data_IF_467720872062
#
_entry.id   IF_467720872062
#
_cell.length_a   1.000
_cell.length_b   1.000
_cell.length_c   1.000
_cell.angle_alpha   90.00
_cell.angle_beta   90.00
_cell.angle_gamma   90.00
#
_symmetry.space_group_name_H-M   'P 1'
#
loop_
_entity.id
_entity.type
_entity.pdbx_description
1 polymer ?
#
# COMPACT_ATOMS: atom_id res chain seq x y z
N UNK A 1 -29.58 -6.17 24.02
CA UNK A 1 -28.41 -5.10 23.18
C UNK A 1 -29.20 -5.03 22.26
N UNK A 2 -29.14 -3.65 21.78
CA UNK A 2 -29.17 -2.90 20.12
C UNK A 2 -27.88 -3.02 19.90
N UNK A 3 -27.42 -3.96 18.78
CA UNK A 3 -26.21 -3.34 17.91
C UNK A 3 -26.68 -2.47 17.21
N UNK A 4 -26.29 -1.15 17.64
CA UNK A 4 -26.15 -0.37 16.40
C UNK A 4 -25.31 -0.64 15.30
N UNK A 5 -25.98 -1.58 13.82
CA UNK A 5 -25.14 -1.36 13.05
C UNK A 5 -25.26 0.23 12.57
N UNK A 6 -23.53 0.77 12.44
CA UNK A 6 -23.73 1.95 11.55
C UNK A 6 -23.51 1.45 10.27
N UNK A 7 -24.78 1.66 9.48
CA UNK A 7 -24.70 1.75 8.51
C UNK A 7 -23.50 3.08 7.82
N UNK A 8 -22.37 2.51 7.32
CA UNK A 8 -21.65 3.79 6.80
C UNK A 8 -22.41 4.16 5.66
N UNK A 9 -23.38 5.38 5.46
CA UNK A 9 -24.30 5.61 4.52
C UNK A 9 -22.75 6.39 4.08
N UNK A 10 -22.31 7.04 2.54
CA UNK A 10 -21.83 7.85 2.40
C UNK A 10 -22.72 9.18 2.72
N UNK A 11 -21.99 9.99 3.37
CA UNK A 11 -22.37 11.40 3.56
C UNK A 11 -22.56 12.62 2.75
N UNK A 12 -21.21 11.91 1.58
CA UNK A 12 -20.92 13.15 0.51
C UNK A 12 -20.59 12.53 -0.60
N UNK A 13 -20.91 13.06 -1.65
CA UNK A 13 -20.32 12.18 -2.99
C UNK A 13 -18.71 11.94 -3.17
N UNK A 14 -18.15 12.71 -2.14
CA UNK A 14 -16.80 12.03 -1.94
C UNK A 14 -16.61 10.66 -1.35
N UNK A 15 -17.66 10.28 -0.72
CA UNK A 15 -17.68 8.65 -0.10
C UNK A 15 -18.13 7.62 -0.77
N UNK A 16 -18.84 8.25 -2.22
CA UNK A 16 -19.20 7.11 -3.01
C UNK A 16 -18.29 7.15 -3.71
N UNK A 17 -16.83 8.05 -4.49
CA UNK A 17 -15.63 7.53 -4.58
C UNK A 17 -14.56 6.73 -4.00
N UNK A 18 -14.94 6.60 -2.62
CA UNK A 18 -14.01 5.89 -1.94
C UNK A 18 -13.54 4.48 -2.09
N UNK A 19 -14.89 3.49 -2.37
CA UNK A 19 -15.16 2.59 -2.90
C UNK A 19 -14.49 1.84 -3.98
N UNK A 20 -14.47 2.76 -4.97
CA UNK A 20 -13.31 2.40 -5.94
C UNK A 20 -12.02 2.56 -6.06
N UNK A 21 -11.82 3.42 -5.16
CA UNK A 21 -10.26 3.74 -5.03
C UNK A 21 -9.78 3.04 -4.13
N UNK A 22 -10.27 2.49 -2.69
CA UNK A 22 -9.97 1.54 -1.91
C UNK A 22 -9.29 0.06 -2.84
N UNK A 23 -10.76 -0.17 -3.82
CA UNK A 23 -10.53 -1.40 -4.22
C UNK A 23 -9.29 -1.37 -5.23
N UNK A 24 -8.76 -0.53 -6.50
CA UNK A 24 -7.94 -0.11 -7.22
C UNK A 24 -6.39 -0.52 -6.27
N UNK A 25 -6.42 0.75 -5.12
CA UNK A 25 -5.10 0.45 -4.62
C UNK A 25 -4.77 -1.39 -3.96
N UNK A 26 -5.66 -2.02 -3.77
CA UNK A 26 -6.01 -3.35 -2.98
C UNK A 26 -5.44 -4.25 -4.11
N UNK A 27 -6.28 -4.13 -5.38
CA UNK A 27 -5.85 -4.88 -6.54
C UNK A 27 -4.38 -4.76 -6.62
N UNK A 28 -3.68 -3.37 -6.52
CA UNK A 28 -2.34 -3.13 -7.65
C UNK A 28 -1.18 -3.77 -6.07
N UNK A 29 -1.95 -3.61 -4.58
CA UNK A 29 -1.33 -4.52 -3.37
C UNK A 29 -1.44 -5.66 -3.64
N UNK A 30 -2.52 -6.21 -4.03
CA UNK A 30 -2.47 -7.57 -4.05
C UNK A 30 -1.20 -8.25 -5.17
N UNK A 31 -1.41 -7.85 -6.38
CA UNK A 31 -0.73 -7.64 -7.79
C UNK A 31 1.36 -7.93 -6.21
N UNK A 32 1.64 -6.82 -5.89
CA UNK A 32 2.72 -6.82 -5.13
C UNK A 32 2.52 -7.85 -3.84
N UNK A 33 1.90 -8.36 -3.33
CA UNK A 33 1.81 -9.62 -2.18
C UNK A 33 1.91 -11.04 -2.88
N UNK A 34 1.50 -10.96 -4.05
CA UNK A 34 1.46 -12.07 -4.66
C UNK A 34 2.71 -12.49 -5.94
N UNK A 35 3.73 -11.34 -6.07
CA UNK A 35 4.75 -10.96 -6.82
C UNK A 35 6.16 -12.01 -5.99
N UNK A 36 6.46 -13.29 -6.82
CA UNK A 36 7.67 -13.96 -5.98
C UNK A 36 8.98 -13.26 -5.40
N UNK A 37 9.13 -11.99 -6.37
CA UNK A 37 10.31 -10.47 -5.98
C UNK A 37 9.66 -9.39 -6.04
N UNK A 38 9.80 -8.74 -4.75
CA UNK A 38 8.49 -7.80 -4.65
C UNK A 38 9.92 -6.53 -4.88
N UNK A 39 10.63 -6.77 -4.96
CA UNK A 39 12.48 -5.58 -5.72
C UNK A 39 12.10 -5.60 -6.89
N UNK A 40 12.14 -6.82 -7.58
CA UNK A 40 11.54 -6.78 -8.56
C UNK A 40 10.66 -5.92 -9.38
N UNK A 41 9.41 -6.48 -9.16
CA UNK A 41 8.09 -6.05 -9.11
C UNK A 41 7.91 -4.66 -9.00
N UNK A 42 8.18 -4.10 -7.47
CA UNK A 42 8.78 -2.39 -7.83
C UNK A 42 9.35 -2.06 -8.72
N UNK A 43 10.65 -2.48 -9.01
CA UNK A 43 11.20 -1.75 -10.08
C UNK A 43 11.06 -1.75 -11.31
N UNK A 44 10.00 -2.79 -11.59
CA UNK A 44 9.46 -2.50 -13.04
C UNK A 44 8.14 -1.70 -13.47
N UNK A 45 7.67 -1.80 -11.86
CA UNK A 45 6.34 -0.72 -11.65
C UNK A 45 6.48 0.63 -11.78
N UNK A 46 7.32 1.03 -10.93
CA UNK A 46 7.89 2.10 -10.74
C UNK A 46 9.03 2.75 -11.86
N UNK A 47 9.40 2.07 -12.35
CA UNK A 47 10.69 2.41 -13.40
C UNK A 47 12.18 3.22 -12.32
N UNK A 48 12.17 2.81 -11.29
CA UNK A 48 13.31 2.58 -10.16
C UNK A 48 14.53 1.71 -10.27
N UNK A 49 15.16 2.30 -9.59
CA UNK A 49 16.37 1.29 -8.81
C UNK A 49 16.36 1.51 -6.88
N UNK A 50 15.90 0.34 -6.82
CA UNK A 50 16.14 -0.34 -5.13
C UNK A 50 17.49 0.39 -4.08
N UNK A 51 18.19 0.82 -5.01
CA UNK A 51 19.91 1.70 -4.00
C UNK A 51 19.24 3.15 -4.08
N UNK A 52 17.74 3.98 -4.00
CA UNK A 52 17.23 4.99 -3.96
C UNK A 52 16.69 4.92 -2.40
N UNK A 53 16.29 3.57 -2.19
CA UNK A 53 15.65 3.33 -0.46
C UNK A 53 16.17 2.40 0.27
N UNK A 54 16.62 3.41 1.07
CA UNK A 54 18.03 2.62 2.62
C UNK A 54 17.31 2.57 3.40
N UNK A 55 16.12 3.57 3.90
CA UNK A 55 15.58 3.22 4.97
C UNK A 55 13.79 2.91 5.25
N UNK A 56 13.51 1.78 5.90
CA UNK A 56 12.06 1.88 6.33
C UNK A 56 10.98 2.48 5.38
N UNK A 57 10.96 3.56 6.35
CA UNK A 57 10.09 4.33 5.73
C UNK A 57 9.90 5.25 4.06
N UNK A 58 11.46 5.14 3.60
CA UNK A 58 11.61 5.07 2.38
C UNK A 58 11.17 4.01 1.14
N UNK A 59 11.07 2.86 1.99
CA UNK A 59 11.08 1.46 1.23
C UNK A 59 9.06 1.88 1.12
N UNK A 60 8.71 2.01 2.59
CA UNK A 60 7.34 2.47 2.94
C UNK A 60 6.39 3.06 1.85
N UNK A 61 7.34 4.22 1.43
CA UNK A 61 6.87 4.95 0.65
C UNK A 61 6.76 4.63 -0.98
N UNK A 62 7.92 4.06 -1.21
CA UNK A 62 8.26 3.53 -2.47
C UNK A 62 6.70 2.61 -2.57
N UNK A 63 6.22 1.42 -1.73
CA UNK A 63 4.97 0.33 -1.76
C UNK A 63 3.96 1.43 -2.04
N UNK A 64 4.14 3.11 -0.75
CA UNK A 64 3.12 3.40 -1.39
C UNK A 64 2.69 4.01 -2.75
N UNK A 65 3.52 4.50 -3.51
CA UNK A 65 3.70 5.15 -5.13
C UNK A 65 3.54 4.15 -5.66
N UNK A 66 3.59 2.86 -5.54
CA UNK A 66 3.26 1.79 -6.43
C UNK A 66 2.06 1.15 -6.37
N UNK A 67 1.77 1.08 -4.86
CA UNK A 67 0.07 1.18 -4.76
C UNK A 67 -1.02 2.11 -5.24
N UNK A 68 -0.68 3.49 -5.35
CA UNK A 68 -1.14 4.46 -5.79
C UNK A 68 -1.44 4.54 -7.47
N UNK A 69 -0.36 3.98 -8.03
CA UNK A 69 -0.10 3.65 -9.31
C UNK A 69 -1.15 3.70 -10.42
N UNK A 70 -1.69 4.84 -11.35
CA UNK A 70 -2.81 4.76 -12.23
C UNK A 70 -4.24 4.59 -11.18
N UNK A 71 -4.06 4.96 -9.97
CA UNK A 71 -5.27 5.42 -9.39
C UNK A 71 -5.60 6.90 -8.91
N UNK A 72 -6.75 7.13 -9.60
CA UNK A 72 -7.30 8.51 -9.47
C UNK A 72 -8.02 8.67 -8.26
N UNK A 73 -6.84 9.62 -7.42
CA UNK A 73 -6.97 9.62 -5.48
C UNK A 73 -8.09 10.03 -5.39
N UNK A 74 -9.27 10.75 -6.33
CA UNK A 74 -10.33 11.92 -5.67
C UNK A 74 -10.42 12.77 -4.63
N UNK A 75 -9.10 13.32 -4.28
CA UNK A 75 -8.81 13.95 -3.17
C UNK A 75 -8.49 13.24 -1.74
N UNK A 76 -8.54 12.11 -2.02
CA UNK A 76 -7.96 11.16 -0.83
C UNK A 76 -6.56 11.24 -0.83
N UNK A 77 -5.86 11.32 0.36
CA UNK A 77 -4.51 11.27 0.61
C UNK A 77 -4.01 9.65 1.43
N UNK A 78 -3.16 9.16 0.50
CA UNK A 78 -2.18 7.73 0.92
C UNK A 78 -1.00 8.20 1.83
N UNK A 79 -0.99 7.87 3.02
CA UNK A 79 0.49 7.66 3.59
C UNK A 79 0.80 6.16 4.20
N UNK A 80 1.80 5.70 4.32
CA UNK A 80 2.05 4.64 5.30
C UNK A 80 1.88 4.55 6.96
N UNK A 81 1.10 4.00 7.29
CA UNK A 81 1.07 3.74 8.81
C UNK A 81 2.31 4.03 9.58
N UNK A 82 1.80 4.47 11.00
CA UNK A 82 3.12 4.94 12.18
C UNK A 82 3.97 3.10 11.65
N UNK A 83 3.45 2.42 11.86
CA UNK A 83 3.97 1.43 12.21
C UNK A 83 4.82 1.00 10.66
N UNK A 84 4.55 1.60 10.00
CA UNK A 84 4.77 0.90 8.71
C UNK A 84 4.22 -0.14 7.85
N UNK A 85 3.22 -1.06 8.78
CA UNK A 85 2.47 -2.34 8.13
C UNK A 85 1.16 -1.63 7.32
N UNK A 86 0.83 -0.64 6.80
CA UNK A 86 -0.41 -0.50 5.90
C UNK A 86 -0.07 0.99 5.31
N UNK A 87 -0.58 0.92 4.77
CA UNK A 87 -1.35 2.55 3.77
C UNK A 87 -2.30 3.18 4.52
N UNK A 88 -2.44 3.84 5.04
CA UNK A 88 -3.47 5.07 5.81
C UNK A 88 -4.45 5.70 4.00
N UNK A 89 -5.41 5.76 4.22
CA UNK A 89 -6.16 6.29 2.62
C UNK A 89 -7.10 6.87 3.70
N UNK A 90 -6.99 8.54 3.64
CA UNK A 90 -8.00 9.65 4.53
C UNK A 90 -8.64 10.62 3.56
N UNK A 91 -9.54 11.09 3.93
CA UNK A 91 -10.28 12.12 3.37
C UNK A 91 -11.29 13.02 4.44
N UNK A 92 -11.20 14.20 5.20
CA UNK A 92 -11.34 15.04 5.73
C UNK A 92 -11.65 14.01 7.53
N UNK A 93 -12.58 13.46 7.92
CA UNK A 93 -12.83 12.49 9.23
C UNK A 93 -12.39 11.06 9.09
N UNK A 94 -12.82 11.10 8.03
CA UNK A 94 -12.47 9.56 7.37
C UNK A 94 -11.30 8.86 7.03
N UNK A 95 -10.44 7.93 8.00
CA UNK A 95 -9.62 7.01 8.24
C UNK A 95 -10.02 5.33 7.49
N UNK A 96 -8.90 5.09 6.73
CA UNK A 96 -9.17 3.26 6.59
C UNK A 96 -7.93 3.10 6.37
N UNK A 97 -7.04 1.95 6.61
CA UNK A 97 -6.54 1.12 6.52
C UNK A 97 -6.06 -0.14 5.35
N UNK A 98 -5.43 -0.31 4.63
CA UNK A 98 -5.23 -1.29 3.50
C UNK A 98 -3.43 -1.91 4.21
N UNK A 99 -3.93 -3.26 4.88
CA UNK A 99 -2.85 -3.78 5.06
C UNK A 99 -1.72 -4.15 4.12
N UNK A 100 -0.08 -3.83 4.08
CA UNK A 100 0.75 -4.57 3.54
C UNK A 100 0.60 -6.00 3.46
N UNK A 101 0.54 -6.86 4.06
CA UNK A 101 0.55 -8.23 4.54
C UNK A 101 2.29 -8.46 4.72
N UNK A 102 2.96 -9.54 5.07
CA UNK A 102 4.19 -10.49 5.83
C UNK A 102 5.12 -9.43 4.82
N UNK A 103 5.11 -10.29 3.50
CA UNK A 103 5.88 -10.32 2.40
C UNK A 103 6.33 -8.65 2.12
N UNK A 104 5.28 -7.92 2.39
CA UNK A 104 6.04 -6.28 1.81
C UNK A 104 6.37 -5.94 3.09
N UNK A 105 5.37 -6.31 4.53
CA UNK A 105 6.11 -5.70 5.48
C UNK A 105 7.56 -6.09 6.00
N UNK A 106 8.12 -7.27 5.64
CA UNK A 106 9.27 -8.15 5.72
C UNK A 106 10.25 -7.15 4.35
N UNK A 107 9.66 -6.80 3.68
CA UNK A 107 10.53 -5.83 2.61
C UNK A 107 10.66 -4.47 3.20
N UNK A 108 9.57 -3.71 3.68
CA UNK A 108 10.21 -2.84 4.47
C UNK A 108 10.37 -2.55 5.50
N UNK A 109 10.08 -3.83 6.24
CA UNK A 109 11.78 -3.34 7.47
C UNK A 109 13.11 -4.21 7.26
N UNK A 110 13.37 -4.82 6.28
CA UNK A 110 14.66 -5.60 6.38
C UNK A 110 15.08 -5.42 4.78
N UNK A 111 14.68 -4.31 3.62
CA UNK A 111 15.15 -4.24 2.50
C UNK A 111 15.08 -5.44 1.52
N UNK A 112 15.73 -5.40 0.44
CA UNK A 112 15.28 -7.04 -0.36
C UNK A 112 16.32 -8.40 0.39
N UNK A 113 15.77 -9.24 0.15
CA UNK A 113 15.95 -10.66 0.98
C UNK A 113 17.33 -10.85 0.02
N UNK A 114 18.19 -11.03 1.20
CA UNK A 114 19.25 -11.61 1.01
C UNK A 114 19.67 -12.71 -0.34
N UNK A 115 20.24 -12.51 -1.44
CA UNK A 115 20.34 -12.85 -2.69
C UNK A 115 21.01 -14.51 -2.07
N UNK A 116 20.41 -15.68 -2.49
CA UNK A 116 21.00 -17.01 -2.12
C UNK A 116 22.27 -16.92 -2.56
N UNK A 117 23.26 -17.33 -2.30
CA UNK A 117 24.40 -17.43 -3.36
C UNK A 117 24.26 -18.38 -4.21
N UNK A 118 25.02 -18.87 -5.58
CA UNK A 118 24.33 -18.98 -6.94
C UNK A 118 25.04 -20.36 -6.41
N UNK A 119 24.20 -21.30 -6.79
CA UNK A 119 24.63 -22.72 -6.21
C UNK A 119 25.94 -23.30 -7.27
N UNK A 120 26.94 -24.00 -6.53
CA UNK A 120 28.34 -24.09 -7.08
C UNK A 120 27.73 -25.25 -8.13
#
# INVERSE_FOLDING_TARGET
>A
MVTIVSTIYPHTPSDLALAPVLLNIEDNLHILRGSPDVVFALALELNDMEDRYQSPIDRAKRVQEAAIRNVNLHGLTVRPTDDLYGLEVAHEEYRVSLMLGKQLVDYVEHGPAPKSPPAS
#
